data_IF_523315932381
#
_entry.id   IF_523315932381
#
_cell.length_a   1.000
_cell.length_b   1.000
_cell.length_c   1.000
_cell.angle_alpha   90.00
_cell.angle_beta   90.00
_cell.angle_gamma   90.00
#
_symmetry.space_group_name_H-M   'P 1'
#
loop_
_entity.id
_entity.type
_entity.pdbx_description
1 polymer ?
#
# COMPACT_ATOMS: atom_id res chain seq x y z
N UNK A 1 -24.43 -6.34 7.38
CA UNK A 1 -24.00 -4.87 6.43
C UNK A 1 -22.75 -4.35 7.43
N UNK A 2 -21.79 -4.40 7.62
CA UNK A 2 -20.88 -3.09 7.73
C UNK A 2 -21.46 -1.73 7.52
N UNK A 3 -21.51 -0.27 7.65
CA UNK A 3 -21.68 0.79 7.30
C UNK A 3 -20.63 1.38 6.57
N UNK A 4 -20.40 2.21 5.62
CA UNK A 4 -19.52 2.89 4.46
C UNK A 4 -18.63 3.71 5.85
N UNK A 5 -18.97 4.61 7.03
CA UNK A 5 -17.98 4.43 7.49
C UNK A 5 -17.28 4.15 8.05
N UNK A 6 -17.93 2.66 8.84
CA UNK A 6 -16.83 1.38 9.83
C UNK A 6 -16.08 0.77 8.55
N UNK A 7 -16.04 0.90 7.12
CA UNK A 7 -15.52 0.17 6.50
C UNK A 7 -14.38 1.12 6.17
N UNK A 8 -14.26 2.20 6.30
CA UNK A 8 -13.34 3.38 5.84
C UNK A 8 -12.76 3.60 7.02
N UNK A 9 -12.77 3.35 8.54
CA UNK A 9 -12.27 4.00 9.18
C UNK A 9 -11.46 1.83 9.20
N UNK A 10 -11.69 1.31 9.05
CA UNK A 10 -11.27 0.10 8.97
C UNK A 10 -9.91 0.17 8.10
N UNK A 11 -10.20 0.64 6.52
CA UNK A 11 -9.08 0.87 5.77
C UNK A 11 -8.21 2.23 5.60
N UNK A 12 -8.36 3.08 6.17
CA UNK A 12 -7.78 4.59 6.04
C UNK A 12 -6.51 4.15 7.04
N UNK A 13 -5.81 3.24 7.88
CA UNK A 13 -4.88 3.14 8.24
C UNK A 13 -3.74 2.39 7.48
N UNK A 14 -4.34 1.44 6.81
CA UNK A 14 -3.72 0.72 5.81
C UNK A 14 -3.69 1.80 4.78
N UNK A 15 -4.23 2.52 4.22
CA UNK A 15 -3.96 3.78 3.00
C UNK A 15 -3.06 4.40 3.76
N UNK A 16 -2.76 4.83 4.37
CA UNK A 16 -1.69 5.65 5.39
C UNK A 16 -0.49 4.67 5.05
N UNK A 17 -0.23 3.87 5.49
CA UNK A 17 1.11 3.37 6.34
C UNK A 17 0.98 2.78 4.24
N UNK A 18 0.35 1.84 3.37
CA UNK A 18 0.79 1.57 1.90
C UNK A 18 1.24 3.03 1.12
N UNK A 19 1.15 4.70 1.14
CA UNK A 19 0.74 5.65 0.84
C UNK A 19 2.23 6.09 1.36
N UNK A 20 2.50 5.47 2.73
CA UNK A 20 3.74 5.95 3.66
C UNK A 20 5.29 4.84 2.57
N UNK A 21 4.59 3.94 2.50
CA UNK A 21 5.84 2.68 1.88
C UNK A 21 5.66 2.71 0.21
N UNK A 22 5.12 3.28 -0.27
CA UNK A 22 5.30 3.83 -1.37
C UNK A 22 6.26 5.16 -1.94
N UNK A 23 5.80 6.23 -0.83
CA UNK A 23 6.89 7.23 -0.75
C UNK A 23 8.26 7.19 -0.47
N UNK A 24 8.53 6.28 0.11
CA UNK A 24 9.52 5.72 0.84
C UNK A 24 10.23 4.87 -0.30
N UNK A 25 9.74 3.96 -1.08
CA UNK A 25 10.25 3.60 -1.75
C UNK A 25 10.53 4.65 -3.13
N UNK A 26 9.49 4.86 -3.44
CA UNK A 26 10.22 5.98 -4.94
C UNK A 26 11.91 6.73 -4.24
N UNK A 27 11.55 7.39 -3.09
CA UNK A 27 12.24 8.00 -2.38
C UNK A 27 13.87 7.12 -2.08
N UNK A 28 13.58 6.12 -1.91
CA UNK A 28 15.02 4.99 -1.77
C UNK A 28 15.55 5.16 -3.03
N UNK A 29 14.56 4.14 -4.27
CA UNK A 29 15.36 4.30 -5.36
C UNK A 29 15.60 5.28 -6.05
N UNK A 30 14.58 6.36 -6.30
CA UNK A 30 15.46 7.86 -6.61
C UNK A 30 17.15 7.99 -6.02
N UNK A 31 17.00 8.20 -4.80
CA UNK A 31 18.28 8.46 -4.24
C UNK A 31 19.48 7.61 -4.54
N UNK A 32 19.05 5.93 -4.97
CA UNK A 32 20.07 5.34 -5.33
C UNK A 32 20.50 5.00 -6.72
N UNK A 33 19.68 5.45 -7.15
CA UNK A 33 19.49 5.30 -9.35
C UNK A 33 19.10 6.42 -9.80
N UNK A 34 18.71 7.76 -9.27
CA UNK A 34 18.54 9.08 -9.84
C UNK A 34 16.99 9.02 -10.26
N UNK A 35 17.23 9.80 -11.50
CA UNK A 35 15.58 10.39 -11.53
C UNK A 35 15.13 9.57 -12.10
N UNK A 36 13.38 8.61 -11.69
CA UNK A 36 12.87 8.34 -12.10
C UNK A 36 11.58 8.36 -13.41
N UNK A 37 11.73 7.44 -13.94
CA UNK A 37 10.81 7.74 -15.28
C UNK A 37 9.37 7.16 -15.00
N UNK A 38 8.30 7.22 -15.65
CA UNK A 38 6.94 7.55 -15.06
C UNK A 38 6.66 5.91 -15.27
N UNK A 39 7.32 4.91 -16.22
CA UNK A 39 7.02 3.29 -16.28
C UNK A 39 8.04 2.76 -15.47
N UNK A 40 9.12 2.92 -14.50
CA UNK A 40 9.48 2.23 -13.22
C UNK A 40 8.83 3.19 -11.72
N UNK A 41 8.18 3.99 -11.89
CA UNK A 41 7.52 5.16 -10.48
C UNK A 41 5.90 4.12 -10.66
N UNK A 42 5.35 3.46 -11.82
CA UNK A 42 4.12 3.34 -12.18
C UNK A 42 4.73 1.60 -11.40
N UNK A 43 5.74 1.02 -11.61
CA UNK A 43 6.11 -0.66 -11.58
C UNK A 43 6.31 -0.50 -10.16
N UNK A 44 7.06 0.37 -9.35
CA UNK A 44 6.64 0.19 -7.62
C UNK A 44 5.73 0.33 -7.01
N UNK A 45 4.74 1.48 -7.44
CA UNK A 45 3.15 1.79 -6.81
C UNK A 45 2.51 0.32 -7.26
N UNK A 46 2.23 0.20 -8.55
CA UNK A 46 2.05 -1.30 -9.24
C UNK A 46 2.43 -2.40 -8.05
N UNK A 47 4.09 -2.75 -7.51
CA UNK A 47 4.29 -3.63 -7.15
C UNK A 47 3.67 -3.66 -5.49
N UNK A 48 3.95 -2.61 -4.67
CA UNK A 48 3.60 -1.89 -3.40
C UNK A 48 1.83 -2.65 -3.06
N UNK A 49 1.38 -1.71 -4.63
CA UNK A 49 -0.49 -2.00 -3.81
C UNK A 49 -0.18 -3.18 -4.10
N UNK A 50 -0.09 -4.26 -4.84
CA UNK A 50 -0.51 -5.47 -5.27
C UNK A 50 0.53 -6.28 -3.95
N UNK A 51 1.32 -6.18 -3.42
CA UNK A 51 2.34 -7.06 -2.69
C UNK A 51 1.48 -6.55 -1.04
N UNK A 52 1.34 -5.27 -0.79
CA UNK A 52 1.03 -5.43 0.09
C UNK A 52 -0.31 -5.76 1.11
N UNK A 53 -1.36 -6.19 0.24
CA UNK A 53 -2.13 -7.01 1.43
C UNK A 53 -2.07 -8.22 1.01
N UNK A 54 -0.92 -8.55 0.42
CA UNK A 54 -0.66 -9.98 0.41
C UNK A 54 0.59 -10.18 2.34
N UNK A 55 0.88 -8.99 2.49
CA UNK A 55 2.04 -9.00 3.42
C UNK A 55 1.10 -8.79 4.77
N UNK A 56 -0.47 -8.02 4.55
CA UNK A 56 -0.81 -7.43 5.59
C UNK A 56 -1.57 -9.17 6.18
N UNK A 57 -2.11 -9.61 5.18
CA UNK A 57 -2.91 -10.82 5.19
C UNK A 57 -1.85 -11.85 6.33
N UNK A 58 -0.42 -11.88 5.78
CA UNK A 58 0.78 -13.26 6.08
C UNK A 58 0.98 -12.76 7.94
N UNK A 59 1.09 -11.16 7.91
CA UNK A 59 1.19 -10.90 9.06
C UNK A 59 -0.01 -11.02 9.86
N UNK A 60 -1.39 -11.60 9.63
CA UNK A 60 -1.98 -11.57 10.41
C UNK A 60 -3.31 -10.28 10.95
N UNK A 61 -2.58 -9.31 10.38
CA UNK A 61 -3.32 -7.91 10.73
C UNK A 61 -4.47 -7.31 9.52
N UNK A 62 -4.74 -8.37 8.90
CA UNK A 62 -5.76 -7.85 8.07
C UNK A 62 -7.29 -7.62 8.30
N UNK A 63 -7.36 -6.44 8.09
CA UNK A 63 -9.24 -5.79 8.54
C UNK A 63 -10.21 -6.39 7.91
N UNK A 64 -11.11 -6.97 9.00
CA UNK A 64 -12.42 -7.72 8.74
C UNK A 64 -12.97 -8.26 6.92
N UNK A 65 -12.82 -6.10 6.64
CA UNK A 65 -13.96 -5.95 5.40
C UNK A 65 -12.64 -6.81 4.52
N UNK A 66 -11.85 -7.08 4.71
CA UNK A 66 -11.20 -8.22 3.52
C UNK A 66 -11.26 -9.45 3.48
N UNK A 67 -11.89 -9.85 4.45
CA UNK A 67 -12.16 -11.19 4.74
C UNK A 67 -13.57 -11.66 3.94
N UNK A 68 -13.53 -12.58 3.25
CA UNK A 68 -14.71 -13.12 2.27
C UNK A 68 -15.80 -13.49 3.30
#
# INVERSE_FOLDING_TARGET
MTSTAEKVRQLAPHWAVMFVAIFAALAVVERAAGELGLALSLAIVLGIAFAYPVAVRALGVAPPVWQP
#
